data_IF_362694067616
#
_entry.id   IF_362694067616
#
_cell.length_a   1.000
_cell.length_b   1.000
_cell.length_c   1.000
_cell.angle_alpha   90.00
_cell.angle_beta   90.00
_cell.angle_gamma   90.00
#
_symmetry.space_group_name_H-M   'P 1'
#
loop_
_entity.id
_entity.type
_entity.pdbx_description
1 polymer ?
#
# COMPACT_ATOMS: atom_id res chain seq x y z
N UNK A 1 18.41 14.35 11.88
CA UNK A 1 18.14 13.51 11.56
C UNK A 1 16.28 13.08 11.90
N UNK A 2 16.18 13.47 13.60
CA UNK A 2 14.71 13.51 13.82
C UNK A 2 13.61 14.04 12.70
N UNK A 3 13.79 15.24 12.40
CA UNK A 3 12.65 15.65 11.01
C UNK A 3 12.68 14.93 9.71
N UNK A 4 13.53 13.70 9.37
CA UNK A 4 13.18 13.33 8.40
C UNK A 4 12.35 11.37 8.89
N UNK A 5 12.93 10.88 10.34
CA UNK A 5 11.99 10.01 10.87
C UNK A 5 10.43 10.35 10.59
N UNK A 6 10.18 11.91 11.38
CA UNK A 6 8.51 12.37 11.54
C UNK A 6 8.01 12.39 10.57
N UNK A 7 9.00 13.33 9.04
CA UNK A 7 8.11 13.21 8.26
C UNK A 7 7.44 11.65 7.89
N UNK A 8 8.64 10.64 7.74
CA UNK A 8 8.14 9.14 7.60
C UNK A 8 6.56 9.21 8.22
N UNK A 9 7.10 8.99 9.64
CA UNK A 9 5.78 8.60 10.13
C UNK A 9 4.43 9.41 9.70
N UNK A 10 4.64 10.72 9.70
CA UNK A 10 3.26 11.66 9.54
C UNK A 10 2.60 10.95 7.97
N UNK A 11 3.54 10.85 7.01
CA UNK A 11 2.96 10.55 5.49
C UNK A 11 2.71 9.04 5.74
N UNK A 12 3.46 8.04 6.52
CA UNK A 12 2.56 6.69 6.86
C UNK A 12 1.18 6.43 7.20
N UNK A 13 1.20 7.62 8.21
CA UNK A 13 -0.38 7.45 9.04
C UNK A 13 -0.86 7.76 8.04
N UNK A 14 -1.23 9.08 7.20
CA UNK A 14 -1.91 9.85 6.50
C UNK A 14 -2.48 8.52 5.59
N UNK A 15 -1.35 7.77 4.90
CA UNK A 15 -1.65 7.06 3.87
C UNK A 15 -2.45 5.48 4.23
N UNK A 16 -1.86 5.10 5.68
CA UNK A 16 -2.78 4.08 6.38
C UNK A 16 -4.69 4.69 6.53
N UNK A 17 -5.09 6.07 7.26
CA UNK A 17 -6.01 6.63 7.54
C UNK A 17 -6.62 6.30 6.01
N UNK A 18 -5.62 6.92 4.55
CA UNK A 18 -6.67 6.97 3.60
C UNK A 18 -6.86 5.52 2.95
N UNK A 19 -6.26 4.62 2.82
CA UNK A 19 -6.82 3.00 2.70
C UNK A 19 -7.64 2.20 3.31
N UNK A 20 -7.85 3.16 4.81
CA UNK A 20 -8.77 2.36 5.91
C UNK A 20 -9.62 2.69 5.71
N UNK A 21 -10.27 4.38 5.18
CA UNK A 21 -11.33 4.63 4.56
C UNK A 21 -11.44 3.99 3.73
N UNK A 22 -11.08 3.71 2.60
CA UNK A 22 -11.24 2.69 1.46
C UNK A 22 -11.25 1.25 1.45
N UNK A 23 -11.64 0.63 2.64
CA UNK A 23 -12.15 -1.08 3.37
C UNK A 23 -10.90 -1.70 3.21
N UNK A 24 -9.47 -0.80 2.69
CA UNK A 24 -8.10 -1.56 3.12
C UNK A 24 -7.66 -2.18 3.93
N UNK A 25 -6.94 -3.43 4.22
CA UNK A 25 -6.61 -3.46 5.84
C UNK A 25 -4.97 -3.80 5.65
N UNK A 26 -4.47 -3.68 7.61
CA UNK A 26 -3.31 -3.88 7.47
C UNK A 26 -3.16 -5.09 8.57
N UNK A 27 -2.69 -6.41 8.18
CA UNK A 27 -2.31 -7.17 8.97
C UNK A 27 -1.58 -7.21 9.96
N UNK A 28 -0.44 -6.42 9.82
CA UNK A 28 1.00 -5.71 10.27
C UNK A 28 0.85 -4.31 10.82
N UNK A 29 0.77 -3.83 11.68
CA UNK A 29 0.64 -2.77 12.56
C UNK A 29 2.84 -2.15 12.12
N UNK A 30 2.71 -1.37 11.04
CA UNK A 30 4.14 -0.95 10.98
C UNK A 30 4.57 0.28 11.81
N UNK A 31 6.12 -0.54 12.68
CA UNK A 31 6.84 0.25 13.86
C UNK A 31 7.94 1.57 13.11
N UNK A 32 7.40 2.51 12.00
CA UNK A 32 8.16 3.27 11.34
C UNK A 32 8.01 2.76 9.98
N UNK A 33 9.34 3.79 9.23
CA UNK A 33 9.74 3.62 7.75
C UNK A 33 8.78 4.12 6.52
N UNK A 34 9.13 3.68 5.43
CA UNK A 34 8.34 4.26 4.41
C UNK A 34 7.44 3.33 3.26
N UNK A 35 7.30 1.97 4.24
CA UNK A 35 6.96 0.85 3.30
C UNK A 35 5.64 0.28 4.31
N UNK A 36 4.42 -0.38 4.13
CA UNK A 36 2.93 -0.78 4.57
C UNK A 36 2.88 -1.61 3.68
N UNK A 37 2.49 -2.84 4.27
CA UNK A 37 1.88 -4.44 3.47
C UNK A 37 0.12 -4.06 3.86
N UNK A 38 -0.31 -3.89 2.54
CA UNK A 38 -2.08 -3.68 2.61
C UNK A 38 -2.17 -4.51 1.68
N UNK A 39 -4.15 -5.20 2.19
CA UNK A 39 -4.72 -5.92 1.59
C UNK A 39 -6.06 -5.56 1.19
N UNK A 40 -6.92 -5.47 0.42
CA UNK A 40 -8.20 -5.24 0.37
C UNK A 40 -8.89 -6.50 0.36
N UNK A 41 -9.92 -6.62 1.47
CA UNK A 41 -11.00 -8.13 1.68
C UNK A 41 -11.82 -8.95 0.89
N UNK A 42 -12.37 -7.68 -0.33
CA UNK A 42 -12.97 -7.93 -1.35
C UNK A 42 -12.33 -8.33 -2.60
N UNK A 43 -10.48 -8.59 -2.73
CA UNK A 43 -9.91 -8.82 -3.55
C UNK A 43 -8.65 -9.78 -3.02
N UNK A 44 -9.11 -10.59 -3.78
CA UNK A 44 -8.59 -12.04 -3.97
C UNK A 44 -6.92 -12.25 -4.54
N UNK A 45 -7.08 -11.64 -5.83
CA UNK A 45 -5.75 -11.62 -6.89
C UNK A 45 -5.55 -10.08 -6.90
N UNK A 46 -4.95 -9.82 -6.94
CA UNK A 46 -4.28 -8.10 -6.42
C UNK A 46 -4.16 -7.54 -7.86
N UNK A 47 -3.79 -8.96 -8.84
CA UNK A 47 -2.75 -8.51 -9.96
C UNK A 47 -3.82 -7.68 -11.13
N UNK A 48 -5.22 -7.90 -11.04
CA UNK A 48 -6.01 -6.90 -12.05
C UNK A 48 -6.22 -5.56 -11.62
N UNK A 49 -6.08 -5.25 -9.83
CA UNK A 49 -6.08 -3.82 -9.16
C UNK A 49 -4.68 -3.55 -9.79
N UNK A 50 -3.54 -4.10 -9.64
CA UNK A 50 -1.93 -3.52 -10.14
C UNK A 50 -2.17 -3.53 -11.60
N UNK A 51 -2.72 -3.67 -12.59
CA UNK A 51 -2.59 -3.64 -13.86
C UNK A 51 -3.82 -2.24 -14.12
N UNK A 52 -4.56 -2.01 -13.53
CA UNK A 52 -5.41 -0.86 -12.97
C UNK A 52 -4.19 0.50 -12.81
N UNK A 53 -3.59 -0.05 -11.90
CA UNK A 53 -3.02 1.15 -11.68
C UNK A 53 -1.64 1.72 -12.40
N UNK A 54 -1.49 1.07 -13.01
CA UNK A 54 -0.27 0.97 -13.88
C UNK A 54 -0.27 2.01 -15.10
N UNK A 55 -1.92 1.67 -15.79
CA UNK A 55 -2.74 2.00 -16.62
C UNK A 55 -2.12 3.77 -16.15
N UNK A 56 -2.69 4.37 -15.07
CA UNK A 56 -1.76 5.57 -14.13
C UNK A 56 -0.88 5.94 -13.44
N UNK A 57 0.29 4.98 -14.28
CA UNK A 57 1.90 5.17 -14.36
C UNK A 57 1.71 4.51 -12.27
N UNK A 58 1.19 4.35 -11.96
CA UNK A 58 1.56 3.89 -10.11
C UNK A 58 1.73 2.45 -10.64
N UNK A 59 2.82 2.00 -10.07
CA UNK A 59 3.33 0.82 -9.59
C UNK A 59 3.75 0.37 -8.51
N UNK A 60 2.91 -0.66 -7.90
CA UNK A 60 3.38 -1.38 -6.70
C UNK A 60 3.52 -2.23 -7.07
N UNK A 61 4.42 -3.66 -5.53
CA UNK A 61 5.01 -4.34 -5.66
C UNK A 61 3.82 -5.62 -4.72
N UNK A 62 3.65 -6.81 -5.96
CA UNK A 62 3.30 -7.80 -5.00
C UNK A 62 3.78 -8.51 -4.28
N UNK A 63 2.65 -8.74 -2.99
CA UNK A 63 2.81 -9.58 -1.95
C UNK A 63 4.12 -10.68 -2.27
N UNK A 64 3.53 -11.60 -3.44
CA UNK A 64 3.98 -12.59 -3.91
C UNK A 64 5.81 -12.44 -4.23
N UNK A 65 5.99 -11.19 -4.75
CA UNK A 65 7.55 -11.40 -4.69
C UNK A 65 7.98 -11.15 -3.71
N UNK A 66 7.57 -11.08 -2.41
CA UNK A 66 8.36 -11.65 -1.41
C UNK A 66 8.53 -12.80 -0.33
N UNK A 67 7.83 -13.61 -1.31
CA UNK A 67 7.51 -15.39 -0.91
C UNK A 67 8.48 -16.30 -1.72
N UNK A 68 8.87 -17.08 -0.88
CA UNK A 68 9.20 -18.39 -1.73
C UNK A 68 8.17 -19.27 -2.37
N UNK A 69 7.07 -19.31 -1.99
CA UNK A 69 5.84 -20.02 -2.04
C UNK A 69 5.20 -19.23 -2.92
N UNK A 70 5.25 -18.11 -3.01
CA UNK A 70 4.45 -17.26 -3.44
C UNK A 70 3.07 -16.80 -3.24
N UNK A 71 3.03 -16.96 -2.11
CA UNK A 71 2.19 -16.24 -1.18
C UNK A 71 1.56 -15.29 -1.27
N UNK A 72 0.48 -14.64 -0.32
CA UNK A 72 0.40 -13.20 -0.35
C UNK A 72 0.02 -12.86 -1.66
N UNK A 73 -0.62 -13.62 -2.24
CA UNK A 73 -1.23 -12.64 -3.48
C UNK A 73 -2.33 -11.59 -3.74
N UNK A 74 -3.07 -11.63 -2.71
CA UNK A 74 -3.87 -10.23 -2.21
C UNK A 74 -2.92 -9.45 -1.33
N UNK A 75 -1.83 -9.03 -1.49
CA UNK A 75 -1.15 -7.93 -0.98
C UNK A 75 -0.18 -7.69 -1.45
N UNK A 76 -0.45 -5.88 -0.94
CA UNK A 76 0.62 -5.21 -2.18
C UNK A 76 1.44 -4.32 -1.14
N UNK A 77 3.09 -3.95 -1.41
CA UNK A 77 3.67 -3.26 -1.19
C UNK A 77 3.48 -2.02 -1.22
N UNK A 78 2.87 -1.06 -0.41
CA UNK A 78 3.26 0.63 -0.61
C UNK A 78 4.35 1.21 -0.49
N UNK A 79 5.03 1.86 -0.99
CA UNK A 79 5.92 3.05 -0.82
C UNK A 79 4.68 4.81 -0.47
N UNK A 80 4.45 4.99 0.93
CA UNK A 80 4.28 5.75 1.57
C UNK A 80 4.63 7.19 1.08
N UNK A 81 6.05 7.75 0.84
CA UNK A 81 6.66 8.79 0.49
C UNK A 81 6.00 9.07 -0.88
N UNK A 82 5.44 8.45 -1.59
CA UNK A 82 4.60 9.00 -3.22
C UNK A 82 3.51 9.04 -3.07
N UNK A 83 2.67 8.41 -1.77
CA UNK A 83 1.23 8.46 -1.38
C UNK A 83 0.52 9.58 -1.77
N UNK A 84 -0.30 10.01 -2.62
CA UNK A 84 -0.57 11.88 -2.55
C UNK A 84 -2.29 11.58 -2.73
N UNK A 85 -3.00 12.69 -2.58
CA UNK A 85 -4.56 12.67 -2.73
C UNK A 85 -5.15 12.28 -4.22
N UNK A 86 -4.66 12.54 -4.74
CA UNK A 86 -4.54 12.05 -6.66
C UNK A 86 -4.13 10.47 -6.36
N UNK A 87 -3.28 9.79 -5.90
CA UNK A 87 -3.32 8.40 -5.79
C UNK A 87 -4.39 7.95 -5.39
N UNK A 88 -4.94 7.82 -4.12
CA UNK A 88 -5.86 7.68 -3.09
C UNK A 88 -7.07 7.06 -4.02
N UNK A 89 -7.40 8.13 -4.91
CA UNK A 89 -8.90 7.80 -5.61
C UNK A 89 -8.92 6.77 -6.46
N UNK A 90 -7.64 6.19 -6.65
CA UNK A 90 -7.19 5.02 -7.23
C UNK A 90 -7.30 3.96 -6.82
N UNK A 91 -7.53 3.82 -5.10
CA UNK A 91 -7.26 2.86 -4.39
C UNK A 91 -9.07 2.31 -3.84
N UNK A 92 -9.80 2.98 -4.59
CA UNK A 92 -11.20 2.72 -4.53
C UNK A 92 -11.49 1.56 -4.95
N UNK A 93 -12.06 0.19 -4.44
CA UNK A 93 -12.39 -0.86 -5.15
C UNK A 93 -13.88 -0.67 -5.55
#
# INVERSE_FOLDING_TARGET
>A
MQNVQQRLISQQVQTQRSLLARGWKFDIAPQGGMFIWAYHPDITDLQPFMTKLEQHRILLMPGSAFSVTRDYQRFARINCTHFSEAAEELFSV
#
